data_IF_533181995416
#
_entry.id   IF_533181995416
#
_cell.length_a   1.000
_cell.length_b   1.000
_cell.length_c   1.000
_cell.angle_alpha   90.00
_cell.angle_beta   90.00
_cell.angle_gamma   90.00
#
_symmetry.space_group_name_H-M   'P 1'
#
loop_
_entity.id
_entity.type
_entity.pdbx_description
1 polymer ?
#
# COMPACT_ATOMS: atom_id res chain seq x y z
N UNK A 1 -11.87 -16.04 -8.84
CA UNK A 1 -10.84 -15.16 -9.26
C UNK A 1 -9.41 -14.84 -8.05
N UNK A 2 -8.47 -15.59 -8.33
CA UNK A 2 -7.39 -15.60 -7.72
C UNK A 2 -6.25 -15.45 -8.24
N UNK A 3 -6.37 -13.73 -8.86
CA UNK A 3 -5.50 -13.24 -9.43
C UNK A 3 -4.69 -12.09 -8.96
N UNK A 4 -4.41 -12.02 -7.71
CA UNK A 4 -3.65 -11.21 -6.97
C UNK A 4 -2.54 -12.30 -5.92
N UNK A 5 -1.55 -12.47 -6.67
CA UNK A 5 -0.58 -13.10 -5.52
C UNK A 5 0.61 -12.23 -5.64
N UNK A 6 0.75 -12.89 -4.35
CA UNK A 6 2.19 -11.35 -4.03
C UNK A 6 3.23 -12.48 -4.36
N UNK A 7 4.77 -11.95 -5.15
CA UNK A 7 5.63 -12.49 -5.56
C UNK A 7 6.60 -12.87 -3.96
N UNK A 8 6.19 -14.10 -3.98
CA UNK A 8 6.94 -14.98 -3.08
C UNK A 8 8.26 -16.03 -2.90
N UNK A 9 8.29 -16.16 -4.17
CA UNK A 9 9.51 -16.83 -4.91
C UNK A 9 10.60 -16.21 -5.55
N UNK A 10 11.61 -16.67 -5.87
CA UNK A 10 12.68 -16.34 -6.17
C UNK A 10 12.54 -15.68 -7.94
N UNK A 11 11.65 -16.83 -9.10
CA UNK A 11 11.14 -16.60 -10.32
C UNK A 11 10.55 -15.06 -10.36
N UNK A 12 9.58 -15.14 -9.67
CA UNK A 12 8.69 -14.05 -9.59
C UNK A 12 9.35 -12.99 -9.28
N UNK A 13 9.73 -12.91 -8.40
CA UNK A 13 10.76 -11.68 -7.86
C UNK A 13 11.50 -11.24 -8.81
N UNK A 14 12.48 -12.17 -9.40
CA UNK A 14 13.58 -11.57 -10.47
C UNK A 14 12.78 -10.61 -11.56
N UNK A 15 11.55 -11.11 -12.46
CA UNK A 15 10.96 -9.96 -12.90
C UNK A 15 10.88 -8.66 -12.27
N UNK A 16 9.97 -8.80 -11.41
CA UNK A 16 9.38 -7.16 -10.21
C UNK A 16 10.30 -6.55 -10.14
N UNK A 17 11.53 -7.15 -9.87
CA UNK A 17 13.23 -5.97 -8.96
C UNK A 17 13.72 -5.53 -10.36
N UNK A 18 13.85 -6.49 -11.78
CA UNK A 18 14.36 -5.92 -12.87
C UNK A 18 12.93 -4.74 -13.41
N UNK A 19 11.92 -4.77 -13.39
CA UNK A 19 10.71 -4.10 -13.94
C UNK A 19 10.90 -2.78 -13.20
N UNK A 20 11.15 -2.49 -11.90
CA UNK A 20 10.67 -1.62 -10.72
C UNK A 20 12.00 -0.75 -10.99
N UNK A 21 13.60 -1.96 -11.46
CA UNK A 21 14.69 -1.35 -11.65
C UNK A 21 15.14 0.15 -12.73
N UNK A 22 14.12 -0.43 -13.75
CA UNK A 22 14.11 0.54 -15.18
C UNK A 22 13.69 1.77 -14.73
N UNK A 23 12.40 2.03 -13.68
CA UNK A 23 12.04 3.29 -13.53
C UNK A 23 12.87 4.21 -12.67
N UNK A 24 13.51 4.42 -11.97
CA UNK A 24 14.61 4.83 -11.02
C UNK A 24 16.12 4.26 -10.79
N UNK A 25 16.29 3.24 -11.19
CA UNK A 25 17.51 2.51 -10.45
C UNK A 25 17.16 2.22 -9.40
N UNK A 26 16.12 2.11 -8.53
CA UNK A 26 15.86 1.77 -7.23
C UNK A 26 16.66 0.56 -7.04
N UNK A 27 17.21 0.07 -6.62
CA UNK A 27 17.55 -1.61 -6.54
C UNK A 27 16.57 -2.90 -6.05
N UNK A 28 16.05 -4.42 -6.27
CA UNK A 28 15.79 -5.24 -5.47
C UNK A 28 14.00 -4.63 -4.98
N UNK A 29 13.23 -4.08 -5.73
CA UNK A 29 11.63 -3.28 -5.02
C UNK A 29 10.71 -4.86 -5.53
N UNK A 30 9.96 -5.21 -4.48
CA UNK A 30 9.42 -6.66 -4.98
C UNK A 30 7.75 -5.91 -5.12
N UNK A 31 7.64 -4.73 -4.67
CA UNK A 31 6.75 -4.20 -4.61
C UNK A 31 6.08 -2.59 -4.10
N UNK A 32 5.48 -1.67 -4.84
CA UNK A 32 5.29 -0.11 -3.97
C UNK A 32 3.87 -0.81 -3.12
N UNK A 33 4.14 -0.04 -1.86
CA UNK A 33 3.01 -0.50 -1.06
C UNK A 33 2.35 1.02 -0.89
N UNK A 34 1.37 1.30 -0.48
CA UNK A 34 0.70 2.53 0.56
C UNK A 34 -1.22 1.85 0.40
N UNK A 35 -1.12 3.05 1.42
CA UNK A 35 -2.54 2.63 1.82
C UNK A 35 -3.65 3.88 1.48
N UNK A 36 -5.31 3.84 1.43
CA UNK A 36 -6.41 4.39 0.80
C UNK A 36 -7.30 4.30 1.33
N UNK A 37 -8.26 5.59 1.86
CA UNK A 37 -9.40 5.25 2.41
C UNK A 37 -10.36 5.69 1.54
N UNK A 38 -11.15 4.36 1.47
CA UNK A 38 -12.55 4.20 0.81
C UNK A 38 -13.24 4.80 1.61
N UNK A 39 -14.41 6.04 1.59
CA UNK A 39 -15.43 6.16 1.93
C UNK A 39 -16.19 4.97 2.41
N UNK A 40 -16.90 5.16 3.55
CA UNK A 40 -18.19 4.36 3.88
C UNK A 40 -19.47 5.12 4.30
N UNK A 41 -20.88 4.59 4.31
CA UNK A 41 -21.88 4.41 5.00
C UNK A 41 -21.66 4.60 6.44
N UNK A 42 -21.73 5.36 7.51
CA UNK A 42 -21.62 5.55 8.72
C UNK A 42 -22.09 4.09 9.21
N UNK A 43 -21.50 2.83 9.50
CA UNK A 43 -21.60 1.80 10.79
C UNK A 43 -22.48 2.31 11.59
N UNK A 44 -23.96 1.27 11.61
CA UNK A 44 -24.90 1.75 12.89
C UNK A 44 -24.75 1.26 13.96
N UNK A 45 -23.44 0.29 13.87
CA UNK A 45 -22.84 -0.16 15.33
C UNK A 45 -21.36 -0.21 15.13
N UNK A 46 -20.74 0.31 16.57
CA UNK A 46 -19.18 0.35 16.33
C UNK A 46 -18.67 1.86 15.55
N UNK A 47 -19.95 2.96 15.28
CA UNK A 47 -19.40 4.22 14.82
C UNK A 47 -18.11 4.77 15.31
N UNK A 48 -17.53 5.02 16.26
CA UNK A 48 -16.10 5.32 16.66
C UNK A 48 -15.08 5.41 16.46
N UNK A 49 -15.10 3.78 15.56
CA UNK A 49 -14.00 2.61 15.16
C UNK A 49 -14.00 3.18 13.85
N UNK A 50 -14.65 3.80 12.53
CA UNK A 50 -14.74 4.21 11.56
C UNK A 50 -14.27 5.52 11.14
N UNK A 51 -14.21 6.67 12.34
CA UNK A 51 -14.15 8.02 12.44
C UNK A 51 -13.31 8.39 12.28
N UNK A 52 -12.60 9.25 10.99
CA UNK A 52 -11.20 9.92 11.24
C UNK A 52 -11.47 11.42 11.34
N UNK A 53 -10.16 12.25 11.48
CA UNK A 53 -9.70 13.77 11.74
C UNK A 53 -11.13 15.00 11.39
N UNK A 54 -11.83 14.42 10.17
CA UNK A 54 -12.18 15.07 9.50
C UNK A 54 -14.01 14.91 8.94
N UNK A 55 -14.76 13.94 10.22
CA UNK A 55 -15.92 13.40 10.22
C UNK A 55 -16.32 12.95 9.30
N UNK A 56 -16.15 11.76 8.46
CA UNK A 56 -16.45 10.96 7.76
C UNK A 56 -16.02 9.65 7.92
N UNK A 57 -16.72 8.36 7.82
CA UNK A 57 -16.49 7.40 7.98
C UNK A 57 -15.62 6.17 6.91
N UNK A 58 -14.60 5.42 7.36
CA UNK A 58 -13.57 4.91 5.92
C UNK A 58 -13.17 3.89 6.38
N UNK A 59 -13.11 2.96 5.23
CA UNK A 59 -12.08 1.80 5.60
C UNK A 59 -10.71 2.12 5.11
N UNK A 60 -9.67 1.97 5.74
CA UNK A 60 -8.64 2.01 5.61
C UNK A 60 -7.94 0.13 4.49
N UNK A 61 -7.34 0.93 3.23
CA UNK A 61 -6.88 -0.02 2.19
C UNK A 61 -6.15 -0.11 1.86
N UNK A 62 -4.97 -1.40 2.53
CA UNK A 62 -3.67 -1.62 1.95
C UNK A 62 -3.63 -1.91 0.62
N UNK A 63 -2.79 -1.46 -0.12
CA UNK A 63 -2.95 -1.55 -1.54
C UNK A 63 -1.08 -2.23 -1.88
N UNK A 64 -0.39 -3.10 -2.54
CA UNK A 64 0.40 -3.73 -3.17
C UNK A 64 0.92 -3.62 -4.69
N UNK A 65 1.48 -2.71 -5.45
CA UNK A 65 1.21 -3.27 -7.09
C UNK A 65 2.88 -3.24 -7.22
N UNK A 66 2.84 -3.37 -8.42
CA UNK A 66 4.02 -3.84 -9.48
C UNK A 66 4.70 -2.72 -10.15
N UNK A 67 5.16 -2.33 -10.88
CA UNK A 67 5.83 -1.23 -11.59
C UNK A 67 4.78 -0.86 -12.74
N UNK A 68 4.13 -1.97 -13.02
CA UNK A 68 2.78 -2.28 -14.63
C UNK A 68 1.79 -1.60 -14.09
N UNK A 69 1.53 -1.02 -12.49
CA UNK A 69 0.57 -1.15 -11.52
C UNK A 69 -0.79 -1.86 -11.94
N UNK A 70 -0.46 -3.07 -11.64
CA UNK A 70 -1.06 -4.58 -11.34
C UNK A 70 -0.91 -4.73 -10.07
N UNK A 71 -2.05 -4.96 -9.43
CA UNK A 71 -1.96 -4.80 -8.14
C UNK A 71 -2.15 -6.65 -7.68
N UNK A 72 -0.46 -6.61 -6.73
CA UNK A 72 0.34 -7.90 -6.34
C UNK A 72 -0.53 -8.21 -4.78
N UNK A 73 -1.34 -7.41 -3.99
CA UNK A 73 -2.12 -7.06 -3.06
C UNK A 73 -2.90 -5.97 -2.29
N UNK A 74 -3.96 -6.69 -1.64
CA UNK A 74 -5.14 -5.50 -1.48
C UNK A 74 -5.57 -6.20 0.21
N UNK A 75 -5.65 -5.37 1.14
CA UNK A 75 -6.09 -5.51 2.29
C UNK A 75 -7.03 -4.39 2.80
N UNK A 76 -8.21 -4.91 3.14
CA UNK A 76 -9.44 -3.79 3.04
C UNK A 76 -10.18 -3.98 4.40
N UNK A 77 -9.85 -4.43 5.36
CA UNK A 77 -9.87 -5.46 6.83
C UNK A 77 -9.95 -4.32 7.72
N UNK A 78 -9.76 -2.79 7.35
CA UNK A 78 -9.02 -2.22 9.20
C UNK A 78 -10.28 -0.84 8.94
N UNK A 79 -10.50 -0.19 10.32
CA UNK A 79 -10.99 0.76 9.89
C UNK A 79 -10.51 2.12 9.70
N UNK A 80 -11.15 3.18 9.50
CA UNK A 80 -10.08 4.55 8.67
C UNK A 80 -9.30 4.93 9.44
N UNK A 81 -9.47 4.83 11.07
CA UNK A 81 -8.18 5.01 12.06
C UNK A 81 -7.20 4.36 12.25
N UNK A 82 -7.16 3.51 11.42
CA UNK A 82 -5.91 2.49 11.46
C UNK A 82 -4.63 2.82 10.51
N UNK A 83 -3.39 2.93 12.08
CA UNK A 83 -2.59 3.30 11.10
C UNK A 83 -1.57 2.43 10.22
N UNK A 84 -1.21 3.26 8.85
CA UNK A 84 -1.25 2.45 7.94
C UNK A 84 0.26 1.55 8.25
N UNK A 85 1.21 1.59 8.67
CA UNK A 85 2.11 1.11 9.09
C UNK A 85 1.51 -0.81 10.21
N UNK A 86 0.96 -0.12 11.42
CA UNK A 86 -0.48 -1.55 11.84
C UNK A 86 -0.96 -1.92 10.47
N UNK A 87 -1.46 -2.16 9.58
CA UNK A 87 -1.96 -2.48 8.76
C UNK A 87 -1.03 -3.35 7.51
N UNK A 88 0.50 -3.18 7.74
CA UNK A 88 1.17 -3.72 6.94
C UNK A 88 1.79 -4.79 7.62
N UNK A 89 2.04 -4.53 9.00
CA UNK A 89 2.63 -5.23 9.44
C UNK A 89 1.71 -6.75 10.12
N UNK A 90 0.60 -6.03 9.74
CA UNK A 90 -0.84 -7.51 10.32
C UNK A 90 -1.19 -7.91 9.08
N UNK A 91 -0.89 -7.42 7.90
CA UNK A 91 -1.34 -8.17 6.98
C UNK A 91 -0.37 -9.39 6.52
N UNK A 92 -1.07 -10.37 5.49
CA UNK A 92 -0.16 -12.02 5.13
C UNK A 92 1.05 -11.76 4.61
N UNK A 93 1.06 -10.78 3.90
CA UNK A 93 2.49 -10.06 2.67
C UNK A 93 3.36 -9.54 3.94
N UNK A 94 3.01 -8.69 5.24
CA UNK A 94 4.04 -8.40 6.02
C UNK A 94 4.59 -9.52 7.37
N UNK A 95 3.34 -10.03 7.39
CA UNK A 95 4.08 -11.26 8.73
C UNK A 95 5.48 -11.90 7.75
N UNK A 96 4.76 -12.63 6.51
CA UNK A 96 5.49 -13.64 5.87
C UNK A 96 6.51 -12.85 5.70
N UNK A 97 7.09 -11.17 5.36
CA UNK A 97 8.05 -11.06 4.77
C UNK A 97 8.83 -10.32 6.20
N UNK A 98 8.55 -10.46 7.44
CA UNK A 98 8.94 -10.62 8.98
C UNK A 98 9.46 -11.54 9.00
N UNK A 99 8.66 -12.56 8.81
CA UNK A 99 9.44 -14.19 8.60
C UNK A 99 10.78 -14.83 7.87
N UNK A 100 10.85 -13.97 7.28
CA UNK A 100 11.78 -14.07 5.70
C UNK A 100 11.80 -15.18 4.80
N UNK A 101 10.48 -14.78 4.24
CA UNK A 101 9.92 -15.16 3.41
C UNK A 101 10.69 -14.27 1.73
N UNK A 102 11.29 -13.49 1.98
CA UNK A 102 12.21 -12.64 1.27
C UNK A 102 13.35 -12.31 1.49
N UNK A 103 14.29 -12.94 1.24
CA UNK A 103 15.35 -12.56 1.43
C UNK A 103 16.64 -11.47 0.72
N UNK A 104 16.55 -10.89 -0.12
CA UNK A 104 16.96 -10.38 -0.87
C UNK A 104 15.80 -9.22 -1.75
N UNK A 105 14.88 -8.20 -1.08
CA UNK A 105 13.90 -7.57 -1.50
C UNK A 105 13.02 -7.08 -0.82
N UNK A 106 12.43 -5.64 -1.22
CA UNK A 106 11.91 -4.75 -0.60
C UNK A 106 10.58 -4.16 -1.53
N UNK A 107 9.55 -4.03 -0.73
CA UNK A 107 8.75 -3.24 -0.43
C UNK A 107 9.06 -1.52 -0.41
N UNK A 108 8.59 -0.84 -1.20
CA UNK A 108 8.83 0.92 -1.36
C UNK A 108 7.67 1.46 -0.67
N UNK A 109 7.87 2.25 0.51
CA UNK A 109 6.49 2.55 1.09
C UNK A 109 6.50 4.43 1.36
N UNK A 110 5.67 5.01 2.12
CA UNK A 110 6.14 6.80 2.05
C UNK A 110 6.55 6.39 3.67
N UNK A 111 7.04 7.81 3.92
CA UNK A 111 7.35 8.29 5.15
C UNK A 111 6.44 8.11 6.40
N UNK A 112 5.07 7.42 6.46
CA UNK A 112 4.22 6.73 7.29
C UNK A 112 4.94 5.51 8.26
N UNK A 113 5.25 5.01 7.08
CA UNK A 113 6.26 3.61 7.40
C UNK A 113 6.94 3.92 8.28
N UNK A 114 7.60 2.84 9.45
CA UNK A 114 8.75 2.41 10.00
C UNK A 114 9.39 1.92 9.07
N UNK A 115 10.70 2.43 8.57
CA UNK A 115 12.05 1.79 8.20
C UNK A 115 12.40 -0.11 8.61
N UNK A 116 12.21 -0.82 7.74
CA UNK A 116 12.26 -2.39 8.04
C UNK A 116 13.47 -3.21 7.06
N UNK A 117 13.88 -4.55 7.64
CA UNK A 117 14.59 -5.17 6.43
C UNK A 117 13.85 -5.39 5.50
N UNK A 118 12.69 -5.36 5.05
CA UNK A 118 11.35 -5.63 3.88
C UNK A 118 10.81 -4.40 3.02
N UNK A 119 11.32 -3.40 4.04
CA UNK A 119 10.20 -1.95 3.59
C UNK A 119 10.88 -0.74 3.98
N UNK A 120 11.42 -0.20 2.37
CA UNK A 120 12.20 1.06 2.22
C UNK A 120 11.47 2.49 2.26
N UNK A 121 11.67 3.18 3.18
CA UNK A 121 11.33 4.73 3.47
C UNK A 121 11.97 5.33 3.18
N UNK A 122 11.71 7.01 2.76
CA UNK A 122 12.83 7.96 2.30
C UNK A 122 12.91 8.39 3.32
N UNK A 123 14.36 8.93 3.31
CA UNK A 123 14.87 9.63 4.05
C UNK A 123 14.45 11.07 4.31
N UNK A 124 14.41 11.40 5.97
CA UNK A 124 13.63 12.52 6.44
C UNK A 124 14.13 13.53 6.11
N UNK A 125 15.46 13.40 6.35
CA UNK A 125 16.74 14.68 5.69
C UNK A 125 17.75 14.28 5.50
N UNK A 126 17.47 14.65 4.20
CA UNK A 126 18.58 14.25 3.29
C UNK A 126 19.80 15.34 3.51
N UNK A 127 20.97 15.00 3.89
CA UNK A 127 22.31 15.66 3.97
C UNK A 127 23.25 16.26 2.76
N UNK A 128 23.22 15.10 1.87
CA UNK A 128 24.40 14.89 1.13
C UNK A 128 23.83 14.31 -0.56
N UNK A 129 24.49 14.47 -1.40
CA UNK A 129 23.56 14.22 -2.93
C UNK A 129 23.44 12.88 -3.16
N UNK A 130 24.18 11.69 -2.17
CA UNK A 130 24.12 10.22 -2.45
C UNK A 130 22.44 10.81 -1.47
N UNK A 131 22.11 11.10 -0.53
CA UNK A 131 20.76 10.92 -0.17
C UNK A 131 19.53 11.57 -0.85
N UNK A 132 20.28 12.17 -1.25
CA UNK A 132 19.28 13.36 -2.36
C UNK A 132 18.71 11.91 -3.41
N UNK A 133 19.70 11.91 -3.85
CA UNK A 133 19.39 10.71 -5.08
C UNK A 133 18.62 9.25 -4.68
N UNK A 134 19.01 8.97 -3.24
CA UNK A 134 18.12 7.82 -2.88
C UNK A 134 16.89 8.45 -2.61
N UNK A 135 16.51 9.73 -1.87
CA UNK A 135 15.22 9.99 -2.22
C UNK A 135 14.73 10.39 -3.64
N UNK A 136 15.32 10.87 -4.52
CA UNK A 136 14.64 11.12 -5.68
C UNK A 136 14.33 9.57 -6.47
N UNK A 137 15.09 8.39 -6.31
CA UNK A 137 15.31 7.36 -6.80
C UNK A 137 13.52 6.42 -5.79
N UNK A 138 13.70 6.77 -4.92
CA UNK A 138 12.63 6.00 -3.82
C UNK A 138 11.19 7.03 -4.28
N UNK A 139 11.27 8.25 -4.59
CA UNK A 139 9.95 9.01 -4.32
C UNK A 139 9.38 8.63 -6.54
N UNK A 140 10.31 8.57 -6.78
CA UNK A 140 10.00 8.07 -8.43
C UNK A 140 9.32 6.68 -8.58
N UNK A 141 10.28 5.94 -7.85
CA UNK A 141 9.42 4.48 -8.13
C UNK A 141 8.27 4.10 -7.08
N UNK A 142 7.93 5.06 -5.88
CA UNK A 142 7.37 4.78 -4.94
C UNK A 142 5.48 5.48 -5.83
N UNK A 143 5.89 6.59 -7.00
CA UNK A 143 4.20 6.99 -7.72
C UNK A 143 3.49 5.80 -8.28
N UNK A 144 4.52 4.67 -8.72
CA UNK A 144 3.42 3.40 -8.64
C UNK A 144 2.59 3.30 -8.44
N UNK A 145 2.19 3.10 -6.71
CA UNK A 145 1.15 3.16 -6.04
C UNK A 145 0.34 3.92 -5.89
N UNK A 146 0.56 5.11 -5.76
CA UNK A 146 -0.19 6.31 -5.78
C UNK A 146 -0.91 6.93 -7.32
N UNK A 147 0.38 6.18 -8.50
CA UNK A 147 -0.79 5.98 -9.62
C UNK A 147 -2.19 4.64 -9.89
N UNK A 148 -1.63 4.05 -9.02
CA UNK A 148 -2.25 2.95 -9.33
C UNK A 148 -3.87 3.32 -8.70
N UNK A 149 -3.78 3.89 -7.35
CA UNK A 149 -4.76 4.06 -6.34
C UNK A 149 -5.70 5.37 -7.01
N UNK A 150 -4.80 6.07 -7.90
CA UNK A 150 -5.27 7.15 -8.45
C UNK A 150 -6.47 6.11 -9.74
N UNK A 151 -6.13 5.38 -10.70
CA UNK A 151 -6.55 4.83 -11.53
C UNK A 151 -7.72 4.29 -10.88
N UNK A 152 -7.67 3.50 -9.82
CA UNK A 152 -8.44 2.55 -9.33
C UNK A 152 -10.00 3.67 -8.62
N UNK A 153 -9.13 4.40 -8.62
CA UNK A 153 -10.65 5.63 -7.95
C UNK A 153 -11.22 6.53 -9.33
N UNK A 154 -10.71 6.88 -10.17
CA UNK A 154 -11.06 7.13 -11.36
C UNK A 154 -12.17 6.43 -12.23
N UNK A 155 -11.26 4.56 -11.92
CA UNK A 155 -12.52 4.16 -12.54
C UNK A 155 -13.78 3.67 -12.26
N UNK A 156 -13.51 3.98 -10.92
CA UNK A 156 -14.62 3.72 -9.80
C UNK A 156 -14.65 4.49 -9.19
N UNK A 157 -15.57 5.29 -8.93
CA UNK A 157 -16.09 6.70 -8.70
C UNK A 157 -16.82 6.75 -6.99
N UNK A 158 -16.85 5.33 -6.55
CA UNK A 158 -17.05 4.96 -5.49
C UNK A 158 -16.46 4.73 -4.78
N UNK A 159 -14.98 4.54 -5.16
CA UNK A 159 -13.60 4.35 -4.23
C UNK A 159 -12.75 5.81 -3.75
N UNK A 160 -13.29 6.99 -4.77
CA UNK A 160 -12.85 8.15 -4.60
C UNK A 160 -13.83 8.95 -3.34
N UNK A 161 -15.17 8.71 -3.07
CA UNK A 161 -15.77 9.69 -2.20
C UNK A 161 -16.72 10.40 -2.53
N UNK A 162 -16.10 11.15 -3.94
CA UNK A 162 -16.63 12.00 -4.66
C UNK A 162 -18.15 11.65 -4.98
N UNK A 163 -19.05 11.86 -4.34
CA UNK A 163 -20.59 11.89 -5.02
C UNK A 163 -21.22 10.98 -4.72
N UNK A 164 -20.83 9.69 -4.20
CA UNK A 164 -21.37 8.49 -4.36
C UNK A 164 -20.72 7.79 -3.22
N UNK A 165 -21.24 7.75 -1.87
CA UNK A 165 -21.12 6.65 -0.88
C UNK A 165 -21.18 5.62 -1.25
N UNK A 166 -20.53 4.09 -0.90
CA UNK A 166 -20.96 2.97 -0.44
C UNK A 166 -21.95 3.01 0.05
N UNK A 167 -23.05 2.31 -0.16
CA UNK A 167 -24.20 1.75 0.52
C UNK A 167 -24.20 0.16 0.94
N UNK A 168 -23.10 -0.41 1.64
CA UNK A 168 -22.89 -1.41 2.01
C UNK A 168 -23.14 -1.56 3.51
N UNK A 169 -23.61 -2.31 4.31
CA UNK A 169 -24.15 -2.43 5.50
C UNK A 169 -22.67 -3.35 6.32
N UNK A 170 -22.75 -2.93 7.46
CA UNK A 170 -21.20 -3.77 8.10
C UNK A 170 -21.25 -4.87 8.02
N UNK A 171 -21.97 -5.73 8.43
CA UNK A 171 -22.68 -7.30 8.75
C UNK A 171 -21.61 -8.33 7.11
N UNK A 172 -20.81 -7.84 6.85
CA UNK A 172 -20.28 -8.08 5.21
C UNK A 172 -18.64 -7.86 5.35
N UNK A 173 -18.27 -7.12 6.50
CA UNK A 173 -16.41 -6.36 5.82
C UNK A 173 -15.58 -6.77 7.20
N UNK A 174 -15.90 -7.60 8.26
CA UNK A 174 -15.25 -8.11 9.28
C UNK A 174 -15.83 -9.60 9.18
N UNK A 175 -14.87 -10.97 8.41
CA UNK A 175 -14.35 -12.00 9.49
C UNK A 175 -12.49 -11.83 10.00
#
# INVERSE_FOLDING_TARGET
>A
PHNTSFPCTAVQQARVKRDFHTIAGFPNVIGAIDCTHIAIKAPSVNEFNFVKRKGFHSVNVQVICDSHLALLNLVAKWPGGTHDSFIAQNSSVGLNLQEGAVEDGWLIGDRGYPLKTWLMTPLTNPSNQHEARYNQAHARTRTTVERTMGLLKGRWLCLSGTGVTLQYQPSKVCL
#
